data_IF_158989616438
#
_entry.id   IF_158989616438
#
_cell.length_a   1.000
_cell.length_b   1.000
_cell.length_c   1.000
_cell.angle_alpha   90.00
_cell.angle_beta   90.00
_cell.angle_gamma   90.00
#
_symmetry.space_group_name_H-M   'P 1'
#
loop_
_entity.id
_entity.type
_entity.pdbx_description
1 polymer ?
#
# COMPACT_ATOMS: atom_id res chain seq x y z
N UNK A 1 -34.60 18.69 -23.36
CA UNK A 1 -34.20 17.37 -24.78
C UNK A 1 -33.23 16.61 -23.89
N UNK A 2 -33.85 15.17 -24.30
CA UNK A 2 -32.76 14.28 -23.98
C UNK A 2 -32.01 13.98 -25.57
N UNK A 3 -30.81 13.95 -25.99
CA UNK A 3 -30.76 13.31 -27.35
C UNK A 3 -31.49 13.85 -28.25
N UNK A 4 -31.65 15.29 -28.11
CA UNK A 4 -32.27 15.69 -29.03
C UNK A 4 -33.93 15.85 -29.12
N UNK A 5 -34.65 14.95 -28.10
CA UNK A 5 -35.85 15.02 -28.41
C UNK A 5 -36.85 14.99 -26.91
N UNK A 6 -38.30 15.34 -27.08
CA UNK A 6 -38.57 15.74 -25.78
C UNK A 6 -38.73 14.22 -24.79
N UNK A 7 -38.50 14.72 -23.34
CA UNK A 7 -38.41 12.92 -23.13
C UNK A 7 -40.14 12.04 -23.08
N UNK A 8 -40.41 13.19 -23.21
CA UNK A 8 -42.29 12.21 -22.61
C UNK A 8 -43.06 11.75 -24.08
N UNK A 9 -41.89 12.30 -25.00
CA UNK A 9 -42.16 11.47 -26.24
C UNK A 9 -41.49 10.21 -26.83
N UNK A 10 -40.84 9.83 -26.34
CA UNK A 10 -39.82 8.77 -26.31
C UNK A 10 -39.92 7.12 -25.71
N UNK A 11 -39.60 6.44 -26.39
CA UNK A 11 -39.96 5.07 -26.09
C UNK A 11 -38.25 4.38 -26.07
N UNK A 12 -38.81 3.47 -25.36
CA UNK A 12 -37.23 2.42 -25.17
C UNK A 12 -36.85 1.96 -25.97
N UNK A 13 -35.84 2.08 -26.41
CA UNK A 13 -35.07 1.54 -27.76
C UNK A 13 -35.30 2.43 -28.81
N UNK A 14 -35.92 3.51 -29.06
CA UNK A 14 -36.10 4.40 -30.11
C UNK A 14 -34.77 5.12 -30.35
N UNK A 15 -34.74 5.03 -31.20
CA UNK A 15 -33.17 5.68 -32.33
C UNK A 15 -32.91 6.87 -31.96
N UNK A 16 -31.84 7.53 -31.32
CA UNK A 16 -31.81 9.06 -30.68
C UNK A 16 -31.26 9.50 -31.84
N UNK A 17 -31.09 11.12 -31.72
CA UNK A 17 -30.26 11.84 -32.94
C UNK A 17 -28.63 11.85 -32.36
N UNK A 18 -27.70 11.96 -33.81
CA UNK A 18 -26.60 12.33 -33.41
C UNK A 18 -26.57 13.33 -32.86
N UNK A 19 -25.63 13.15 -31.36
CA UNK A 19 -25.01 14.18 -30.68
C UNK A 19 -23.53 14.21 -30.74
N UNK A 20 -23.13 15.31 -31.65
CA UNK A 20 -21.76 15.70 -31.72
C UNK A 20 -21.15 16.19 -31.00
N UNK A 21 -20.48 16.27 -29.57
CA UNK A 21 -19.60 17.37 -28.98
C UNK A 21 -17.93 16.83 -29.19
N UNK A 22 -17.41 18.51 -28.89
CA UNK A 22 -15.99 18.66 -29.06
C UNK A 22 -15.39 18.65 -26.89
N UNK A 23 -14.60 18.01 -27.14
CA UNK A 23 -14.11 17.81 -25.51
C UNK A 23 -12.63 18.33 -26.11
N UNK A 24 -12.37 19.38 -25.21
CA UNK A 24 -10.91 20.04 -24.94
C UNK A 24 -10.43 19.78 -23.56
N UNK A 25 -9.39 18.98 -23.44
CA UNK A 25 -8.94 18.99 -21.85
C UNK A 25 -7.59 20.12 -21.44
N UNK A 26 -7.85 20.50 -20.97
CA UNK A 26 -6.64 21.75 -20.78
C UNK A 26 -5.92 21.23 -19.56
N UNK A 27 -4.50 21.15 -19.22
CA UNK A 27 -3.68 20.94 -18.13
C UNK A 27 -4.03 22.08 -17.45
N UNK A 28 -3.91 22.25 -16.04
CA UNK A 28 -3.55 23.47 -15.36
C UNK A 28 -2.79 22.93 -13.92
N UNK A 29 -1.33 23.28 -13.68
CA UNK A 29 -0.84 22.89 -12.37
C UNK A 29 -1.69 23.04 -11.47
N UNK A 30 -1.70 22.14 -10.50
CA UNK A 30 -2.26 22.47 -9.14
C UNK A 30 -1.58 23.83 -8.79
N UNK A 31 -2.32 24.26 -7.76
CA UNK A 31 -1.86 25.40 -6.87
C UNK A 31 -0.96 24.94 -5.63
N UNK A 32 -1.60 23.63 -5.66
CA UNK A 32 -0.09 22.76 -4.41
C UNK A 32 -0.08 21.51 -5.29
N UNK A 33 0.93 21.01 -5.74
CA UNK A 33 1.54 20.03 -6.30
C UNK A 33 0.94 18.87 -5.27
N UNK A 34 1.02 17.59 -5.30
CA UNK A 34 1.29 16.38 -4.42
C UNK A 34 3.03 16.28 -4.52
N UNK A 35 3.66 15.90 -3.90
CA UNK A 35 5.25 15.26 -4.11
C UNK A 35 5.82 13.89 -3.57
N UNK A 36 6.27 13.22 -4.34
CA UNK A 36 7.58 12.46 -3.72
C UNK A 36 8.07 12.96 -2.85
N UNK A 37 8.77 12.64 -1.71
CA UNK A 37 10.21 12.95 -1.05
C UNK A 37 11.10 11.81 -1.34
N UNK A 38 11.84 11.76 -1.69
CA UNK A 38 12.99 11.72 -1.53
C UNK A 38 14.64 11.82 -0.39
N UNK A 39 15.19 11.04 0.26
CA UNK A 39 16.57 11.24 0.84
C UNK A 39 16.83 9.81 0.41
N UNK A 40 18.14 10.21 0.89
CA UNK A 40 19.59 9.43 0.29
C UNK A 40 20.16 9.07 1.55
N UNK A 41 20.64 7.60 2.31
CA UNK A 41 21.19 7.65 2.90
C UNK A 41 23.08 7.23 1.94
N UNK A 42 24.29 7.63 1.77
CA UNK A 42 25.16 7.44 0.98
C UNK A 42 25.62 6.47 1.67
N UNK A 43 25.80 5.43 0.89
CA UNK A 43 26.68 4.15 0.97
C UNK A 43 27.99 4.26 1.60
N UNK A 44 28.88 3.32 2.03
CA UNK A 44 30.29 3.81 2.83
C UNK A 44 31.18 3.44 1.61
N UNK A 45 30.79 2.40 0.60
CA UNK A 45 31.51 1.76 -0.69
C UNK A 45 31.63 2.48 -1.13
N UNK A 46 32.90 2.81 -1.80
CA UNK A 46 33.15 4.07 -3.10
C UNK A 46 32.32 3.44 -4.20
N UNK A 47 32.81 2.52 -4.58
CA UNK A 47 32.54 1.46 -6.18
C UNK A 47 30.90 0.95 -5.98
N UNK A 48 30.42 0.94 -4.41
CA UNK A 48 29.00 0.50 -4.28
C UNK A 48 28.20 1.87 -4.14
N UNK A 49 28.53 2.38 -3.80
CA UNK A 49 27.75 3.72 -3.05
C UNK A 49 26.53 3.95 -4.05
N UNK A 50 27.04 4.60 -5.63
CA UNK A 50 26.60 4.47 -6.58
C UNK A 50 25.41 3.59 -6.98
N UNK A 51 25.18 2.57 -6.42
CA UNK A 51 23.81 1.32 -6.50
C UNK A 51 22.68 2.05 -5.20
N UNK A 52 21.66 1.71 -5.28
CA UNK A 52 20.47 1.78 -4.58
C UNK A 52 19.54 0.48 -4.10
N UNK A 53 18.93 0.66 -2.72
CA UNK A 53 18.55 -0.26 -2.54
C UNK A 53 17.15 1.06 -2.12
N UNK A 54 15.95 0.37 -2.51
CA UNK A 54 14.53 1.67 -2.73
C UNK A 54 14.00 0.89 -1.34
N UNK A 55 13.71 1.59 -0.10
CA UNK A 55 12.36 1.55 0.92
C UNK A 55 11.54 2.37 0.75
N UNK A 56 10.29 2.01 0.32
CA UNK A 56 9.14 3.29 0.10
C UNK A 56 7.71 2.65 1.10
N UNK A 57 7.00 3.95 1.02
CA UNK A 57 5.78 3.58 1.67
C UNK A 57 4.75 5.13 0.65
N UNK A 58 3.75 5.24 0.75
CA UNK A 58 2.93 6.27 0.42
C UNK A 58 2.18 7.18 1.52
N UNK A 59 2.55 8.91 0.74
CA UNK A 59 1.95 9.45 1.92
C UNK A 59 0.72 10.13 1.30
N UNK A 60 0.17 9.65 0.61
CA UNK A 60 -1.61 9.83 0.42
C UNK A 60 -2.56 8.99 1.15
N UNK A 61 -3.98 9.60 1.05
CA UNK A 61 -4.69 9.03 1.75
C UNK A 61 -6.24 9.00 0.59
N UNK A 62 -6.86 8.35 0.89
CA UNK A 62 -8.27 8.59 0.18
C UNK A 62 -8.63 9.68 -0.28
N UNK A 63 -8.88 10.73 0.92
CA UNK A 63 -9.04 11.88 0.60
C UNK A 63 -10.19 12.25 1.82
N UNK A 64 -11.45 13.00 1.17
CA UNK A 64 -12.80 13.50 2.19
C UNK A 64 -13.85 12.68 1.45
N UNK A 65 -14.76 12.70 2.63
CA UNK A 65 -16.02 12.36 2.08
C UNK A 65 -17.32 13.45 2.61
N UNK A 66 -18.49 12.81 2.33
CA UNK A 66 -19.48 13.80 3.37
C UNK A 66 -20.00 13.22 4.92
N UNK A 67 -19.77 13.35 5.49
CA UNK A 67 -19.26 13.60 7.03
C UNK A 67 -20.79 12.20 7.11
N UNK A 68 -19.62 11.34 7.85
CA UNK A 68 -20.10 10.14 8.23
C UNK A 68 -20.10 9.46 9.66
N UNK A 69 -20.69 9.06 10.37
CA UNK A 69 -20.67 8.36 11.21
C UNK A 69 -19.73 6.93 11.72
N UNK A 70 -18.59 7.17 12.47
CA UNK A 70 -17.25 6.39 12.71
C UNK A 70 -18.30 4.70 12.56
N UNK A 71 -18.92 5.16 14.50
CA UNK A 71 -19.18 3.55 15.00
C UNK A 71 -20.36 2.77 13.80
N UNK A 72 -21.01 3.74 13.12
CA UNK A 72 -21.98 3.25 11.94
C UNK A 72 -20.99 2.64 11.02
N UNK A 73 -20.31 3.13 10.30
CA UNK A 73 -19.12 2.44 8.97
C UNK A 73 -18.45 1.26 9.81
N UNK A 74 -17.66 1.39 11.00
CA UNK A 74 -17.04 0.32 11.21
C UNK A 74 -18.52 -0.80 11.81
N UNK A 75 -19.37 -0.52 12.32
CA UNK A 75 -20.40 -1.68 12.61
C UNK A 75 -20.64 -2.62 11.58
N UNK A 76 -21.26 -1.78 10.13
CA UNK A 76 -21.44 -2.02 9.43
C UNK A 76 -20.38 -2.86 8.42
N UNK A 77 -19.23 -2.73 8.58
CA UNK A 77 -18.01 -3.38 7.59
C UNK A 77 -17.74 -5.01 8.67
N UNK A 78 -17.43 -4.62 10.22
CA UNK A 78 -17.42 -5.76 11.10
C UNK A 78 -18.11 -6.92 10.14
N UNK A 79 -20.00 -6.61 9.87
CA UNK A 79 -20.58 -7.72 9.60
C UNK A 79 -20.59 -7.87 8.00
N UNK A 80 -20.73 -6.99 7.21
CA UNK A 80 -21.01 -6.94 5.72
C UNK A 80 -19.29 -6.89 4.84
N UNK A 81 -18.61 -6.32 5.51
CA UNK A 81 -16.71 -5.66 5.08
C UNK A 81 -16.18 -6.35 5.85
N UNK A 82 -15.60 -7.12 5.98
CA UNK A 82 -14.74 -7.72 6.81
C UNK A 82 -13.00 -7.08 6.40
N UNK A 83 -12.98 -7.32 5.51
CA UNK A 83 -12.15 -6.63 4.42
C UNK A 83 -11.70 -4.69 4.29
N UNK A 84 -12.99 -4.28 4.46
CA UNK A 84 -13.31 -2.34 4.35
C UNK A 84 -13.71 -2.65 2.83
N UNK A 85 -12.56 -1.31 2.09
CA UNK A 85 -13.26 -1.30 0.99
C UNK A 85 -13.06 -2.96 0.35
N UNK A 86 -12.24 -3.37 0.08
CA UNK A 86 -12.04 -4.49 -0.53
C UNK A 86 -13.26 -5.77 -0.89
N UNK A 87 -14.16 -5.24 -0.20
CA UNK A 87 -15.09 -6.73 -0.04
C UNK A 87 -16.52 -5.21 -0.27
N UNK A 88 -17.23 -6.09 -1.40
CA UNK A 88 -18.10 -5.47 -2.32
C UNK A 88 -19.24 -5.25 -1.03
N UNK A 89 -20.40 -3.85 -1.73
CA UNK A 89 -21.28 -3.14 -1.08
C UNK A 89 -22.21 -4.53 -1.36
N UNK A 90 -22.88 -4.74 -0.22
CA UNK A 90 -24.67 -5.60 -0.37
C UNK A 90 -25.32 -4.68 0.91
N UNK A 91 -26.67 -5.29 0.66
CA UNK A 91 -27.69 -4.84 1.98
C UNK A 91 -27.98 -5.87 3.15
N UNK A 92 -27.68 -5.25 4.14
CA UNK A 92 -27.94 -6.71 4.90
C UNK A 92 -29.45 -6.94 5.01
N UNK A 93 -29.37 -8.52 5.50
CA UNK A 93 -30.43 -9.13 5.51
C UNK A 93 -30.90 -9.09 7.13
N UNK A 94 -32.61 -8.98 7.37
CA UNK A 94 -32.54 -8.58 8.85
C UNK A 94 -32.03 -9.09 9.71
N UNK A 95 -31.29 -10.27 10.12
CA UNK A 95 -30.74 -10.21 10.83
C UNK A 95 -29.20 -9.69 11.30
N UNK A 96 -28.34 -9.60 10.73
CA UNK A 96 -27.22 -8.61 9.80
C UNK A 96 -27.54 -7.36 10.47
N UNK A 97 -28.79 -6.64 9.72
CA UNK A 97 -29.26 -5.15 10.12
C UNK A 97 -29.35 -5.07 11.68
N UNK A 98 -30.28 -6.08 12.17
CA UNK A 98 -30.27 -6.20 13.63
C UNK A 98 -28.94 -5.99 14.56
N UNK A 99 -27.58 -7.00 14.01
CA UNK A 99 -26.63 -7.18 14.27
C UNK A 99 -25.75 -5.60 14.22
N UNK A 100 -26.11 -5.35 13.18
CA UNK A 100 -25.30 -3.93 12.98
C UNK A 100 -25.44 -2.74 13.59
N UNK A 101 -26.90 -2.97 14.41
CA UNK A 101 -27.58 -1.77 14.95
C UNK A 101 -27.12 -1.65 16.65
N UNK A 102 -26.77 -3.03 16.90
CA UNK A 102 -26.56 -3.41 18.40
C UNK A 102 -25.11 -3.12 18.63
N UNK A 103 -24.22 -3.59 17.46
CA UNK A 103 -22.82 -2.96 17.06
C UNK A 103 -22.59 -1.50 17.52
N UNK A 104 -23.16 -0.70 16.79
CA UNK A 104 -23.17 1.22 16.52
C UNK A 104 -23.42 1.18 17.78
N UNK A 105 -24.81 0.64 18.04
CA UNK A 105 -25.18 1.29 19.96
C UNK A 105 -24.19 0.89 20.82
N UNK A 106 -23.12 -0.19 20.79
CA UNK A 106 -22.32 -0.35 21.83
C UNK A 106 -21.30 0.05 21.81
N UNK A 107 -20.70 0.90 20.44
CA UNK A 107 -19.78 1.73 20.12
C UNK A 107 -19.74 3.08 20.64
N UNK A 108 -21.09 3.73 20.21
CA UNK A 108 -21.63 4.77 20.56
C UNK A 108 -21.90 5.19 22.03
N UNK A 109 -22.61 4.27 23.07
CA UNK A 109 -22.55 3.82 24.48
C UNK A 109 -20.82 4.22 24.93
N UNK A 110 -20.07 3.60 24.31
CA UNK A 110 -18.72 3.23 24.90
C UNK A 110 -17.97 4.90 24.68
N UNK A 111 -18.18 5.07 23.92
CA UNK A 111 -17.14 6.67 23.16
C UNK A 111 -18.26 7.85 23.48
N UNK A 112 -19.84 7.56 24.70
CA UNK A 112 -20.13 8.68 25.17
C UNK A 112 -21.10 9.43 23.81
N UNK A 113 -20.88 8.96 22.43
CA UNK A 113 -21.76 9.85 21.85
C UNK A 113 -21.39 9.09 20.05
N UNK A 114 -22.56 9.67 18.76
CA UNK A 114 -21.76 9.65 17.93
C UNK A 114 -20.22 10.64 17.43
N UNK A 115 -19.62 9.45 16.83
CA UNK A 115 -18.02 10.27 15.96
C UNK A 115 -18.11 10.34 14.87
N UNK A 116 -18.42 11.83 14.39
CA UNK A 116 -18.78 11.89 12.84
C UNK A 116 -17.43 12.40 12.36
N UNK A 117 -17.12 12.35 10.88
CA UNK A 117 -15.67 12.75 10.48
C UNK A 117 -16.18 12.79 8.72
N UNK A 118 -15.35 13.25 8.23
CA UNK A 118 -15.64 13.80 6.99
C UNK A 118 -14.13 13.39 5.86
N UNK A 119 -13.02 12.79 7.10
CA UNK A 119 -11.33 12.71 6.55
C UNK A 119 -11.33 11.20 6.68
N UNK A 120 -10.70 10.64 5.37
CA UNK A 120 -10.14 9.34 5.68
C UNK A 120 -8.82 9.48 5.83
N UNK A 121 -8.34 9.58 7.28
CA UNK A 121 -7.20 9.59 7.97
C UNK A 121 -6.24 8.89 7.93
N UNK A 122 -6.51 7.34 6.90
CA UNK A 122 -5.41 6.59 6.63
C UNK A 122 -4.06 6.18 7.37
N UNK A 123 -4.26 6.25 8.41
CA UNK A 123 -3.77 5.80 9.66
C UNK A 123 -2.89 4.65 9.93
N UNK A 124 -3.62 3.37 8.88
CA UNK A 124 -2.53 1.99 8.49
C UNK A 124 -2.21 2.12 6.62
N UNK A 125 -3.39 3.13 6.11
CA UNK A 125 -2.83 3.01 4.57
C UNK A 125 -3.00 4.64 4.17
N UNK A 126 -1.86 5.36 4.02
CA UNK A 126 -0.55 4.49 4.70
C UNK A 126 0.27 5.01 5.63
N UNK A 127 -0.33 6.07 6.31
CA UNK A 127 0.63 6.32 7.80
C UNK A 127 0.91 5.35 8.48
N UNK A 128 0.90 4.47 8.70
CA UNK A 128 1.51 3.21 9.31
C UNK A 128 3.38 2.67 8.33
N UNK A 129 2.89 2.80 7.13
CA UNK A 129 4.05 2.78 6.10
C UNK A 129 5.00 3.90 5.85
N UNK A 130 4.47 5.56 6.24
CA UNK A 130 5.02 6.54 5.90
C UNK A 130 5.77 6.21 7.93
N UNK A 131 5.49 6.58 8.37
CA UNK A 131 5.86 6.49 9.92
C UNK A 131 6.96 5.36 9.90
N UNK A 132 6.76 3.91 9.63
CA UNK A 132 7.89 2.92 9.66
C UNK A 132 9.20 3.29 8.49
N UNK A 133 8.89 3.93 7.50
CA UNK A 133 9.94 4.73 7.19
C UNK A 133 10.90 5.63 7.02
N UNK A 134 10.55 6.44 7.95
CA UNK A 134 11.02 7.31 8.61
C UNK A 134 12.15 6.75 9.73
N UNK A 135 11.32 6.00 10.43
CA UNK A 135 11.85 5.49 11.55
C UNK A 135 13.17 4.51 11.24
N UNK A 136 13.23 3.79 9.87
CA UNK A 136 14.12 2.81 9.43
C UNK A 136 15.03 4.13 8.92
N UNK A 137 14.85 5.25 8.48
CA UNK A 137 15.84 6.23 7.78
C UNK A 137 16.41 7.23 9.13
N UNK A 138 15.61 7.05 10.21
CA UNK A 138 16.38 7.29 11.58
C UNK A 138 17.61 7.05 12.12
N UNK A 139 16.99 5.44 12.21
CA UNK A 139 18.07 4.34 12.78
C UNK A 139 18.95 4.28 12.37
N UNK A 140 18.90 4.14 10.74
CA UNK A 140 20.03 3.92 9.73
C UNK A 140 21.03 5.17 9.70
N UNK A 141 20.61 6.09 9.26
CA UNK A 141 21.36 7.32 10.06
C UNK A 141 22.28 7.37 11.38
N UNK A 142 21.49 6.82 12.57
CA UNK A 142 21.94 7.28 13.60
C UNK A 142 23.11 6.07 13.82
N UNK A 143 22.98 4.80 12.94
CA UNK A 143 23.98 3.49 13.37
C UNK A 143 25.06 3.99 12.70
N UNK A 144 26.02 3.30 13.81
CA UNK A 144 27.50 3.36 13.57
C UNK A 144 28.02 2.71 12.10
N UNK A 145 27.54 1.96 11.25
CA UNK A 145 27.83 1.08 10.04
C UNK A 145 26.76 1.94 9.20
N UNK A 146 27.32 2.89 8.14
CA UNK A 146 26.53 2.71 7.20
C UNK A 146 26.98 1.38 5.69
N UNK A 147 25.70 1.33 5.09
CA UNK A 147 25.81 -0.15 4.30
C UNK A 147 26.79 0.60 2.81
N UNK A 148 27.03 -0.97 2.65
CA UNK A 148 28.08 -0.68 1.15
C UNK A 148 27.37 0.43 0.26
N UNK A 149 26.01 0.45 -0.31
CA UNK A 149 25.02 0.77 -1.43
C UNK A 149 24.71 1.66 -0.41
N UNK A 150 24.07 2.34 -1.56
CA UNK A 150 22.95 3.72 -1.02
C UNK A 150 21.49 3.30 -0.94
N UNK A 151 21.30 4.03 0.59
CA UNK A 151 19.63 3.46 0.44
C UNK A 151 18.97 5.01 0.07
N UNK A 152 17.83 4.75 -0.86
CA UNK A 152 16.79 5.89 -1.21
C UNK A 152 15.70 5.39 -0.60
N UNK A 153 15.36 6.62 0.33
CA UNK A 153 13.72 6.39 1.35
C UNK A 153 12.77 7.11 0.49
N UNK A 154 11.82 6.55 0.12
CA UNK A 154 10.99 7.14 -0.92
C UNK A 154 9.16 7.10 -0.78
N UNK A 155 9.28 8.56 -0.43
CA UNK A 155 7.62 8.70 0.33
C UNK A 155 6.50 8.86 -0.92
N UNK A 156 6.20 8.03 -1.70
CA UNK A 156 5.42 8.35 -3.16
C UNK A 156 4.22 8.94 -2.40
N UNK A 157 3.27 9.72 -3.42
CA UNK A 157 1.77 10.45 -3.23
C UNK A 157 1.49 9.49 -4.39
N UNK A 158 0.02 9.88 -4.28
CA UNK A 158 -1.23 9.36 -5.35
C UNK A 158 -1.16 8.20 -5.69
N UNK A 159 -0.75 7.21 -4.63
CA UNK A 159 -0.76 5.93 -4.89
C UNK A 159 -2.25 5.54 -4.97
N UNK A 160 -2.72 5.97 -4.28
CA UNK A 160 -4.37 5.77 -4.35
C UNK A 160 -5.20 6.42 -5.46
N UNK A 161 -4.62 7.28 -6.58
CA UNK A 161 -5.10 7.90 -7.52
C UNK A 161 -4.64 6.93 -8.42
N UNK A 162 -4.11 5.71 -8.08
CA UNK A 162 -3.64 5.09 -9.68
C UNK A 162 -2.06 5.28 -9.73
N UNK A 163 -1.25 5.58 -8.39
CA UNK A 163 -0.10 4.91 -8.47
C UNK A 163 1.11 5.94 -9.26
N UNK A 164 0.27 7.00 -9.49
CA UNK A 164 1.07 8.05 -10.10
C UNK A 164 2.67 8.72 -9.66
N UNK A 165 2.84 8.69 -8.49
CA UNK A 165 3.98 9.40 -7.65
C UNK A 165 5.26 8.16 -7.93
N UNK A 166 5.15 6.75 -7.72
CA UNK A 166 5.40 5.77 -8.15
C UNK A 166 6.20 5.19 -9.48
N UNK A 167 4.91 5.90 -10.52
CA UNK A 167 4.84 5.46 -11.80
C UNK A 167 6.20 6.90 -12.37
N UNK A 168 5.47 8.19 -12.14
CA UNK A 168 6.24 9.32 -12.22
C UNK A 168 7.84 9.21 -11.66
N UNK A 169 8.09 8.75 -10.84
CA UNK A 169 9.65 8.60 -10.03
C UNK A 169 10.19 7.16 -10.84
N UNK A 170 9.72 5.89 -11.43
CA UNK A 170 10.34 5.08 -11.77
C UNK A 170 10.82 5.45 -13.52
N UNK A 171 9.73 5.69 -14.11
CA UNK A 171 9.30 6.76 -15.55
C UNK A 171 10.93 7.65 -15.48
N UNK A 172 11.09 8.82 -14.35
CA UNK A 172 12.04 9.75 -14.47
C UNK A 172 13.00 9.81 -13.11
N UNK A 173 13.66 8.77 -13.07
CA UNK A 173 14.37 8.40 -11.48
C UNK A 173 15.36 9.71 -11.28
N UNK A 174 15.17 10.25 -10.18
CA UNK A 174 16.45 10.86 -9.80
C UNK A 174 17.65 10.48 -9.59
N UNK A 175 18.24 9.31 -9.68
CA UNK A 175 19.19 7.87 -9.99
C UNK A 175 19.26 7.13 -11.27
N UNK A 176 19.92 6.60 -11.91
CA UNK A 176 20.05 6.07 -13.26
C UNK A 176 19.44 4.59 -12.70
N UNK A 177 18.04 4.35 -13.44
CA UNK A 177 17.13 3.05 -13.00
C UNK A 177 18.12 2.02 -12.54
N UNK A 178 18.85 1.70 -13.61
CA UNK A 178 19.35 0.42 -13.59
C UNK A 178 20.44 0.18 -12.37
N UNK A 179 20.80 1.27 -11.69
CA UNK A 179 21.26 1.43 -10.43
C UNK A 179 20.59 0.86 -9.26
N UNK A 180 19.64 0.96 -9.23
CA UNK A 180 18.62 0.12 -7.91
C UNK A 180 18.38 -1.11 -8.65
N UNK A 181 18.40 -1.80 -7.42
CA UNK A 181 19.33 -2.83 -7.38
C UNK A 181 18.03 -4.20 -6.89
N UNK A 182 16.93 -3.17 -5.57
CA UNK A 182 16.07 -4.05 -5.02
C UNK A 182 14.89 -2.45 -4.76
N UNK A 183 13.56 -2.74 -4.73
CA UNK A 183 12.52 -1.88 -3.49
C UNK A 183 11.89 -2.85 -3.24
N UNK A 184 11.74 -1.86 -1.44
CA UNK A 184 11.19 -2.75 -0.58
C UNK A 184 9.89 -1.87 -0.32
N UNK A 185 8.67 -1.97 -0.48
CA UNK A 185 7.18 -1.34 0.09
C UNK A 185 6.73 -1.75 0.87
N UNK A 186 6.62 -0.55 1.74
CA UNK A 186 5.50 -0.99 2.76
C UNK A 186 4.35 -0.41 2.54
N UNK A 187 3.17 -0.73 3.07
CA UNK A 187 1.67 -0.45 3.01
C UNK A 187 0.88 -1.66 3.88
N UNK A 188 0.06 -0.70 4.57
CA UNK A 188 -0.95 -1.08 5.73
C UNK A 188 0.06 -2.25 6.79
N UNK A 189 0.76 -1.63 7.30
CA UNK A 189 1.98 -2.61 8.48
C UNK A 189 1.39 -2.11 9.94
N UNK A 190 0.38 -1.31 10.49
CA UNK A 190 0.41 -0.90 11.29
C UNK A 190 -0.72 -2.22 11.99
N UNK A 191 -1.96 -2.22 11.29
CA UNK A 191 -2.35 -4.06 12.06
C UNK A 191 -2.28 -4.62 11.76
N UNK A 192 -3.38 -5.66 12.05
CA UNK A 192 -2.90 -7.39 11.80
C UNK A 192 -2.74 -7.81 12.53
N UNK A 193 -3.28 -7.40 13.80
CA UNK A 193 -3.77 -8.25 15.31
C UNK A 193 -4.95 -9.78 14.85
N UNK A 194 -4.76 -10.17 15.57
CA UNK A 194 -5.61 -11.52 15.03
C UNK A 194 -7.45 -11.60 15.35
N UNK A 195 -7.75 -10.51 16.18
CA UNK A 195 -9.00 -9.65 16.53
C UNK A 195 -9.32 -8.99 15.02
N UNK A 196 -8.25 -8.50 14.37
CA UNK A 196 -8.21 -7.80 13.58
C UNK A 196 -8.56 -8.21 12.01
N UNK A 197 -7.50 -9.32 11.79
CA UNK A 197 -7.02 -10.12 10.71
C UNK A 197 -7.56 -11.79 10.72
N UNK A 198 -7.91 -12.02 9.68
CA UNK A 198 -8.03 -13.85 10.21
C UNK A 198 -6.71 -14.42 9.76
N UNK A 199 -5.99 -14.85 10.60
CA UNK A 199 -4.91 -15.57 10.32
C UNK A 199 -3.44 -14.85 10.92
N UNK A 200 -4.32 -13.00 11.05
CA UNK A 200 -3.24 -12.32 11.87
C UNK A 200 -2.92 -12.76 13.22
N UNK A 201 -2.07 -11.79 13.45
CA UNK A 201 -1.30 -11.78 14.97
C UNK A 201 0.37 -11.35 15.09
N UNK A 202 0.31 -10.84 15.94
CA UNK A 202 1.91 -10.18 16.44
C UNK A 202 2.83 -10.51 15.73
N UNK A 203 3.16 -11.39 14.65
CA UNK A 203 4.45 -11.49 13.78
C UNK A 203 3.88 -11.67 12.40
N UNK A 204 2.31 -11.54 12.49
CA UNK A 204 2.24 -11.77 11.09
C UNK A 204 2.48 -10.86 10.02
N UNK A 205 2.53 -10.96 9.11
CA UNK A 205 3.10 -10.34 7.84
C UNK A 205 3.11 -11.17 6.38
N UNK A 206 2.44 -9.94 5.49
CA UNK A 206 2.04 -10.44 3.71
C UNK A 206 3.48 -9.79 2.97
N UNK A 207 3.66 -11.09 2.70
CA UNK A 207 4.79 -10.71 1.69
C UNK A 207 4.78 -10.97 -0.13
N UNK A 208 5.10 -10.28 -0.89
CA UNK A 208 4.31 -10.46 -2.22
C UNK A 208 5.62 -9.66 -3.46
N UNK A 209 5.93 -10.61 -4.30
CA UNK A 209 6.89 -10.73 -5.23
C UNK A 209 8.32 -10.86 -4.79
N UNK A 210 8.65 -11.23 -3.39
CA UNK A 210 9.93 -11.46 -2.94
C UNK A 210 11.13 -12.63 -3.80
N UNK A 211 10.45 -13.50 -4.39
CA UNK A 211 11.05 -14.22 -5.26
C UNK A 211 10.27 -14.13 -6.62
N UNK A 212 9.71 -12.88 -7.42
CA UNK A 212 9.18 -13.21 -8.43
C UNK A 212 10.25 -13.13 -9.68
N UNK A 213 11.16 -11.74 -9.31
CA UNK A 213 11.69 -11.52 -9.81
C UNK A 213 13.55 -11.97 -9.62
N UNK A 214 13.58 -12.30 -8.32
CA UNK A 214 15.02 -12.66 -7.35
C UNK A 214 14.49 -13.37 -6.35
N UNK A 215 14.79 -14.67 -7.02
CA UNK A 215 15.31 -15.94 -6.03
C UNK A 215 16.09 -15.88 -4.91
N UNK A 216 17.27 -14.94 -5.03
CA UNK A 216 18.12 -14.65 -3.72
C UNK A 216 17.35 -13.17 -2.94
N UNK A 217 16.75 -12.46 -3.31
CA UNK A 217 15.44 -11.82 -2.43
C UNK A 217 15.16 -12.64 -1.17
N UNK A 218 14.37 -13.28 -2.19
CA UNK A 218 13.45 -14.30 -0.99
C UNK A 218 14.39 -14.85 -0.37
N UNK A 219 15.78 -15.69 -0.50
CA UNK A 219 16.78 -16.27 0.10
C UNK A 219 16.98 -15.47 1.17
N UNK A 220 17.30 -14.77 0.77
CA UNK A 220 17.96 -13.28 1.82
C UNK A 220 16.82 -13.26 3.39
N UNK A 221 15.83 -12.64 2.81
CA UNK A 221 14.76 -12.38 3.68
C UNK A 221 14.29 -13.92 4.49
N UNK A 222 14.58 -15.13 4.14
CA UNK A 222 14.06 -16.03 4.71
C UNK A 222 15.32 -16.34 5.85
N UNK A 223 16.66 -16.63 4.97
CA UNK A 223 17.48 -16.28 6.01
C UNK A 223 17.75 -15.47 7.43
N UNK A 224 17.58 -13.95 6.66
CA UNK A 224 17.03 -13.09 8.20
C UNK A 224 16.48 -13.07 9.07
N UNK A 225 15.09 -13.94 8.44
CA UNK A 225 14.13 -14.03 9.64
C UNK A 225 14.45 -15.22 10.23
N UNK A 226 15.08 -16.41 9.78
CA UNK A 226 15.41 -17.43 10.59
C UNK A 226 16.30 -17.32 11.85
N UNK A 227 17.27 -16.60 11.58
CA UNK A 227 17.76 -15.84 12.53
C UNK A 227 17.56 -14.63 13.46
N UNK A 228 16.12 -14.14 13.56
CA UNK A 228 15.27 -13.61 14.87
C UNK A 228 15.30 -14.11 15.78
N UNK A 229 15.22 -13.81 16.80
CA UNK A 229 14.93 -14.23 18.02
C UNK A 229 13.39 -14.53 18.00
N UNK A 230 12.22 -13.97 17.67
CA UNK A 230 11.27 -14.01 17.20
C UNK A 230 10.91 -13.54 15.59
N UNK A 231 10.52 -14.81 15.12
CA UNK A 231 10.39 -15.24 13.69
C UNK A 231 9.19 -14.41 13.44
N UNK A 232 9.13 -13.85 12.10
CA UNK A 232 8.27 -13.46 11.19
C UNK A 232 7.29 -14.28 10.83
N UNK A 233 5.86 -14.51 11.02
CA UNK A 233 5.14 -15.56 10.37
C UNK A 233 4.61 -15.07 9.14
N UNK A 234 5.54 -15.55 8.18
CA UNK A 234 5.16 -14.67 6.61
C UNK A 234 4.38 -15.99 5.94
N UNK A 235 3.22 -15.08 5.45
CA UNK A 235 2.37 -15.07 4.73
C UNK A 235 2.01 -14.95 2.94
N UNK A 236 3.20 -16.40 2.46
CA UNK A 236 2.94 -15.67 1.09
C UNK A 236 1.59 -16.50 0.35
N UNK A 237 0.65 -16.48 0.76
CA UNK A 237 -0.60 -16.74 0.04
C UNK A 237 -0.96 -16.07 -1.12
N UNK A 238 -0.94 -14.39 -0.56
CA UNK A 238 -1.11 -13.45 -1.45
C UNK A 238 -0.10 -13.81 -2.65
N UNK A 239 0.72 -13.79 -2.77
CA UNK A 239 2.02 -13.66 -3.91
C UNK A 239 1.46 -15.09 -5.09
N UNK A 240 0.49 -16.02 -4.90
CA UNK A 240 0.30 -17.06 -5.46
C UNK A 240 -0.22 -16.45 -7.38
N UNK A 241 0.58 -17.50 -8.38
CA UNK A 241 0.20 -16.93 -9.41
C UNK A 241 -1.34 -16.67 -9.85
N UNK A 242 -2.51 -16.07 -10.29
CA UNK A 242 -3.69 -15.24 -10.68
C UNK A 242 -4.43 -15.58 -9.55
N UNK A 243 -3.76 -15.06 -7.99
CA UNK A 243 -4.75 -14.65 -6.76
C UNK A 243 -5.37 -14.14 -7.42
N UNK A 244 -7.13 -13.90 -6.49
CA UNK A 244 -8.35 -13.07 -7.21
C UNK A 244 -8.21 -11.76 -6.69
N UNK A 245 -7.37 -11.49 -5.46
CA UNK A 245 -7.21 -10.25 -5.23
C UNK A 245 -6.20 -9.46 -5.63
N UNK A 246 -5.44 -10.06 -6.73
CA UNK A 246 -4.39 -9.11 -7.62
C UNK A 246 -3.41 -8.24 -7.00
N UNK A 247 -3.22 -8.32 -5.33
CA UNK A 247 -2.21 -7.52 -4.80
C UNK A 247 -0.85 -7.11 -5.39
N UNK A 248 -0.33 -8.28 -6.47
CA UNK A 248 1.09 -7.89 -6.73
C UNK A 248 0.65 -6.91 -7.86
N UNK A 249 -0.19 -6.45 -8.15
CA UNK A 249 -0.44 -4.98 -9.17
C UNK A 249 -1.02 -4.14 -8.55
N UNK A 250 -1.29 -4.24 -7.47
CA UNK A 250 -2.25 -2.75 -6.45
C UNK A 250 -1.27 -1.98 -5.24
N UNK A 251 -0.12 -1.87 -5.67
CA UNK A 251 0.71 -0.68 -5.11
C UNK A 251 2.00 0.03 -5.44
N UNK A 252 2.56 0.53 -5.15
CA UNK A 252 3.62 1.01 -5.75
C UNK A 252 5.05 0.31 -6.27
N UNK A 253 5.06 -0.46 -5.59
CA UNK A 253 6.77 -1.52 -5.86
C UNK A 253 6.07 -2.54 -7.66
N UNK A 254 4.67 -2.31 -7.50
CA UNK A 254 4.75 -3.25 -8.95
C UNK A 254 5.46 -1.80 -10.09
N UNK A 255 5.08 -0.76 -10.09
CA UNK A 255 6.08 0.19 -10.81
C UNK A 255 7.45 0.09 -10.85
N UNK A 256 8.07 -0.69 -9.91
CA UNK A 256 9.33 -1.02 -10.11
C UNK A 256 9.91 -2.26 -10.73
N UNK A 257 8.73 -3.56 -10.60
CA UNK A 257 9.14 -4.39 -10.67
C UNK A 257 8.97 -4.44 -12.85
N UNK A 258 7.97 -4.06 -12.84
CA UNK A 258 7.62 -3.69 -14.55
C UNK A 258 9.18 -3.19 -15.20
N UNK A 259 10.06 -2.68 -14.58
CA UNK A 259 11.49 -2.41 -15.09
C UNK A 259 12.88 -3.57 -14.28
N UNK A 260 12.25 -4.94 -14.13
CA UNK A 260 12.94 -5.79 -13.59
C UNK A 260 13.95 -5.19 -12.35
N UNK A 261 12.98 -4.53 -11.84
CA UNK A 261 14.28 -4.46 -10.63
C UNK A 261 13.15 -5.74 -9.33
N UNK A 262 13.86 -6.24 -8.76
CA UNK A 262 13.55 -7.30 -7.39
C UNK A 262 12.74 -6.02 -6.47
N UNK A 263 11.60 -6.82 -6.57
CA UNK A 263 10.98 -6.09 -5.36
C UNK A 263 10.33 -7.58 -4.32
N UNK A 264 10.10 -6.79 -2.97
CA UNK A 264 9.18 -7.06 -2.01
C UNK A 264 8.28 -5.72 -1.52
N UNK A 265 7.05 -6.49 -0.90
CA UNK A 265 5.90 -5.65 -0.87
C UNK A 265 5.74 -6.41 0.27
N UNK A 266 5.59 -5.25 1.44
CA UNK A 266 5.49 -5.92 3.25
C UNK A 266 3.98 -5.42 3.46
N UNK A 267 2.67 -6.09 3.58
CA UNK A 267 1.76 -5.35 4.31
C UNK A 267 0.99 -6.67 5.32
N UNK A 268 0.02 -6.00 6.21
CA UNK A 268 -0.03 -6.65 7.60
C UNK A 268 -1.71 -7.30 7.37
N UNK A 269 -2.02 -6.96 6.16
CA UNK A 269 -3.63 -7.43 5.56
C UNK A 269 -4.89 -6.19 5.97
N UNK A 270 -5.76 -6.58 5.07
CA UNK A 270 -7.06 -5.52 5.18
C UNK A 270 -7.95 -6.27 6.09
N UNK A 271 -7.92 -5.04 6.71
CA UNK A 271 -9.12 -5.14 7.75
C UNK A 271 -10.79 -4.03 7.67
N UNK A 272 -11.39 -3.95 8.36
CA UNK A 272 -12.67 -3.39 8.48
C UNK A 272 -12.67 -1.98 8.26
N UNK A 273 -11.17 -0.83 8.48
CA UNK A 273 -11.15 -0.07 8.18
C UNK A 273 -10.66 0.55 6.88
N UNK A 274 -10.50 -0.11 6.09
CA UNK A 274 -9.34 0.25 5.26
C UNK A 274 -10.40 0.83 4.02
N UNK A 275 -9.69 1.63 3.90
CA UNK A 275 -10.58 3.16 2.61
C UNK A 275 -11.72 3.57 3.60
N UNK A 276 -11.95 3.32 4.79
CA UNK A 276 -12.79 3.75 5.79
C UNK A 276 -12.18 5.59 6.71
N UNK A 277 -13.14 6.35 7.06
CA UNK A 277 -13.09 7.32 8.67
C UNK A 277 -13.11 6.97 9.73
N UNK A 278 -12.85 5.07 9.53
CA UNK A 278 -12.86 4.94 10.93
C UNK A 278 -10.80 4.21 11.27
N UNK A 279 -10.31 4.54 9.88
CA UNK A 279 -8.97 4.02 9.48
C UNK A 279 -7.86 5.09 10.15
N UNK A 280 -7.71 5.13 11.66
CA UNK A 280 -7.22 5.94 12.69
C UNK A 280 -6.15 5.73 13.60
N UNK A 281 -5.39 6.37 14.26
CA UNK A 281 -4.04 5.97 15.23
C UNK A 281 -4.34 5.43 16.15
N UNK A 282 -5.63 5.19 17.00
CA UNK A 282 -5.86 4.66 18.02
C UNK A 282 -6.15 3.09 17.80
N UNK A 283 -6.02 2.13 16.83
CA UNK A 283 -5.94 1.15 16.11
C UNK A 283 -4.61 0.51 15.76
N UNK A 284 -3.82 1.43 15.66
CA UNK A 284 -2.41 0.66 15.26
C UNK A 284 -1.83 0.02 16.46
N UNK A 285 -1.04 -1.44 15.98
CA UNK A 285 -0.90 -2.10 16.63
C UNK A 285 1.09 -1.64 16.94
N UNK A 286 1.24 -0.79 17.38
CA UNK A 286 2.85 0.08 17.12
C UNK A 286 3.73 -1.19 17.53
N UNK A 287 2.98 -2.16 18.75
CA UNK A 287 4.80 -3.35 19.06
C UNK A 287 4.70 -3.57 17.66
N UNK A 288 3.59 -4.15 16.97
CA UNK A 288 3.57 -4.83 15.22
C UNK A 288 4.31 -4.17 14.41
N UNK A 289 4.05 -2.47 14.54
CA UNK A 289 4.41 -1.90 13.51
C UNK A 289 6.13 -1.40 13.64
N UNK A 290 6.65 -1.83 14.68
CA UNK A 290 8.04 -2.25 15.05
C UNK A 290 8.97 -2.96 14.88
N UNK A 291 8.08 -3.91 14.80
CA UNK A 291 8.47 -5.50 14.56
C UNK A 291 9.07 -5.68 13.08
N UNK A 292 7.49 -4.75 12.27
CA UNK A 292 7.95 -4.73 10.31
C UNK A 292 8.66 -4.16 9.99
N UNK A 293 9.00 -2.44 10.86
CA UNK A 293 10.06 -1.84 10.43
C UNK A 293 11.24 -2.39 11.01
N UNK A 294 11.55 -2.84 11.86
CA UNK A 294 12.55 -3.01 11.98
C UNK A 294 13.05 -4.42 10.99
N UNK A 295 12.45 -5.17 10.89
CA UNK A 295 12.55 -6.26 9.59
C UNK A 295 12.82 -5.59 8.12
N UNK A 296 12.06 -4.73 7.74
CA UNK A 296 12.31 -4.54 6.65
C UNK A 296 13.64 -3.62 6.26
N UNK A 297 14.29 -3.03 7.79
CA UNK A 297 15.16 -2.34 7.96
C UNK A 297 16.49 -3.21 7.54
N UNK A 298 16.35 -4.28 8.70
CA UNK A 298 17.31 -5.24 8.35
C UNK A 298 17.51 -5.87 7.24
N UNK A 299 16.31 -5.91 6.68
CA UNK A 299 16.39 -6.62 4.94
C UNK A 299 17.20 -5.59 4.38
N UNK A 300 16.92 -4.53 4.32
CA UNK A 300 17.45 -3.59 3.56
C UNK A 300 18.76 -2.99 3.52
N UNK A 301 19.15 -3.23 4.69
CA UNK A 301 20.67 -3.32 5.19
C UNK A 301 21.73 -4.37 4.74
N UNK A 302 21.08 -5.25 4.65
CA UNK A 302 21.51 -6.84 4.12
C UNK A 302 21.92 -6.54 2.73
N UNK A 303 20.86 -6.25 1.75
CA UNK A 303 20.99 -6.17 0.35
C UNK A 303 22.12 -5.29 0.39
N UNK A 304 21.44 -4.19 1.19
CA UNK A 304 22.70 -2.62 0.53
C UNK A 304 23.93 -3.12 1.06
N UNK A 305 24.43 -3.65 1.99
CA UNK A 305 25.70 -4.40 2.39
C UNK A 305 26.38 -5.93 2.05
N UNK A 306 25.66 -6.25 0.57
CA UNK A 306 26.13 -7.66 -0.10
C UNK A 306 26.89 -7.29 -1.07
N UNK A 307 28.55 -7.81 -1.10
CA UNK A 307 29.23 -7.90 -2.24
C UNK A 307 29.00 -7.67 -3.55
N UNK A 308 28.24 -8.33 -4.11
CA UNK A 308 27.33 -8.47 -5.55
C UNK A 308 25.77 -7.83 -5.40
N UNK A 309 25.37 -7.70 -6.60
CA UNK A 309 24.34 -7.59 -6.40
C UNK A 309 23.03 -8.61 -6.62
N UNK A 310 21.82 -8.57 -6.40
CA UNK A 310 21.23 -9.85 -6.40
C UNK A 310 20.91 -9.91 -7.73
N UNK A 311 20.99 -11.43 -8.43
CA UNK A 311 20.54 -11.76 -9.39
C UNK A 311 19.40 -11.78 -9.78
N UNK A 312 18.92 -11.45 -10.88
CA UNK A 312 17.81 -11.46 -11.42
C UNK A 312 17.46 -12.70 -12.39
N UNK A 313 16.77 -13.49 -11.86
CA UNK A 313 16.35 -15.17 -12.33
C UNK A 313 15.51 -15.16 -12.71
N UNK A 314 14.00 -14.14 -12.43
CA UNK A 314 12.94 -14.30 -12.74
C UNK A 314 12.46 -13.77 -13.78
N UNK A 315 11.40 -13.75 -14.72
CA UNK A 315 10.78 -13.39 -15.99
C UNK A 315 10.54 -11.85 -16.29
N UNK A 316 11.43 -10.96 -16.97
CA UNK A 316 11.10 -9.57 -16.68
C UNK A 316 10.10 -9.27 -17.32
N UNK A 317 8.94 -8.57 -16.99
CA UNK A 317 7.82 -7.75 -17.99
C UNK A 317 8.08 -7.22 -19.10
N UNK A 318 6.90 -6.58 -19.75
CA UNK A 318 7.42 -5.39 -20.62
C UNK A 318 6.99 -4.21 -19.94
N UNK A 319 7.69 -3.19 -19.30
CA UNK A 319 7.04 -2.13 -18.53
C UNK A 319 5.56 -1.32 -19.03
N UNK A 320 5.19 -1.34 -20.21
CA UNK A 320 4.00 -0.89 -20.65
C UNK A 320 2.83 -2.37 -20.79
N UNK A 321 3.30 -3.61 -20.67
CA UNK A 321 2.33 -4.36 -20.72
C UNK A 321 1.26 -3.87 -19.41
N UNK A 322 0.21 -4.64 -19.14
CA UNK A 322 -0.44 -4.49 -17.99
C UNK A 322 -0.42 -5.74 -17.07
N UNK A 323 0.01 -5.26 -15.90
CA UNK A 323 0.14 -6.14 -14.72
C UNK A 323 -0.61 -6.99 -14.64
N UNK A 324 0.48 -8.25 -14.71
CA UNK A 324 -0.17 -9.70 -14.36
C UNK A 324 0.63 -10.40 -13.06
N UNK A 325 -0.54 -11.01 -12.17
CA UNK A 325 0.41 -11.39 -10.82
C UNK A 325 0.34 -13.02 -11.61
#
# INVERSE_FOLDING_TARGET
>A
RLLGAAPAGLRPGAAGRTVTGAFSFGEQPAEHPARNVVAVLRGSDPLLRGQYVVVSAHNDHVGTTALLDHDSVRAFNRVMRPQGANDRVAEPNARQAARIRALADSMRRAHGGTRRDSVFNGADDDGSGTVALLEIAEAMAAAPRRPRRSILFMSHTAEEAGLFGSQHFTDHPTVPRDSIVAALNMDMVGRGRAEDIRGGGPRYIQLIGSRRLSTQLGATIDSLNARRPERMEIDYSFDAPGHPLNRYCRSDHVMYARYGIPITYFSRGYHVDYHQVGDEPQYIDYDGLTRVATFVGDIAFAIADRPQRLVVDGPRQDPNAPCRQ
#
